data_IF_022467992269
#
_entry.id   IF_022467992269
#
_cell.length_a   1.000
_cell.length_b   1.000
_cell.length_c   1.000
_cell.angle_alpha   90.00
_cell.angle_beta   90.00
_cell.angle_gamma   90.00
#
_symmetry.space_group_name_H-M   'P 1'
#
loop_
_entity.id
_entity.type
_entity.pdbx_description
1 polymer ?
#
# COMPACT_ATOMS: atom_id res chain seq x y z
N UNK A 1 -40.93 25.20 -0.89
CA UNK A 1 -39.60 25.79 -0.52
C UNK A 1 -39.24 24.28 -0.16
N UNK A 2 -38.49 23.45 -1.05
CA UNK A 2 -38.01 22.22 -1.39
C UNK A 2 -36.39 22.30 -0.59
N UNK A 3 -36.42 21.60 0.79
CA UNK A 3 -34.93 21.49 1.23
C UNK A 3 -34.46 19.91 0.05
N UNK A 4 -33.47 20.41 -0.60
CA UNK A 4 -32.83 19.35 -1.23
C UNK A 4 -31.78 18.70 0.12
N UNK A 5 -31.67 17.90 0.59
CA UNK A 5 -31.29 17.32 1.53
C UNK A 5 -30.44 16.92 0.90
N UNK A 6 -28.85 17.25 0.60
CA UNK A 6 -27.79 16.81 0.04
C UNK A 6 -27.66 15.71 0.73
N UNK A 7 -27.95 14.55 0.85
CA UNK A 7 -27.00 13.61 1.80
C UNK A 7 -25.47 13.15 1.12
N UNK A 8 -24.43 13.97 1.76
CA UNK A 8 -22.93 13.70 1.45
C UNK A 8 -23.01 11.92 1.22
N UNK A 9 -22.67 11.37 0.63
CA UNK A 9 -22.22 9.98 0.46
C UNK A 9 -20.87 10.08 1.35
N UNK A 10 -21.03 9.10 2.74
CA UNK A 10 -20.00 9.00 3.76
C UNK A 10 -18.82 8.62 2.51
N UNK A 11 -17.62 8.89 3.22
CA UNK A 11 -15.94 8.39 2.64
C UNK A 11 -15.56 7.21 3.00
N UNK A 12 -15.43 6.34 2.14
CA UNK A 12 -14.61 5.43 2.72
C UNK A 12 -13.92 4.76 3.39
N UNK A 13 -13.78 4.46 4.43
CA UNK A 13 -13.21 4.21 5.86
C UNK A 13 -11.64 4.64 5.61
N UNK A 14 -10.93 3.84 4.78
CA UNK A 14 -9.38 4.13 4.27
C UNK A 14 -8.96 5.22 4.18
N UNK A 15 -9.73 6.31 3.94
CA UNK A 15 -9.57 7.86 4.10
C UNK A 15 -9.56 8.26 4.89
N UNK A 16 -10.11 8.05 6.24
CA UNK A 16 -10.20 8.26 7.36
C UNK A 16 -8.95 8.08 8.36
N UNK A 17 -8.33 7.19 7.34
CA UNK A 17 -7.02 6.30 8.32
C UNK A 17 -6.28 7.73 8.22
N UNK A 18 -5.36 8.12 9.34
CA UNK A 18 -4.10 8.45 9.59
C UNK A 18 -3.01 8.12 9.43
N UNK A 19 -2.09 8.12 8.52
CA UNK A 19 -1.10 7.68 8.38
C UNK A 19 0.39 8.87 7.97
N UNK A 20 1.49 8.99 8.44
CA UNK A 20 2.62 9.47 7.91
C UNK A 20 3.44 9.36 6.79
N UNK A 21 4.21 10.35 6.45
CA UNK A 21 4.92 9.56 5.06
C UNK A 21 6.23 9.66 5.91
N UNK A 22 7.36 9.46 4.44
CA UNK A 22 8.63 8.94 5.38
C UNK A 22 9.12 10.38 6.41
N UNK A 23 8.91 11.41 6.21
CA UNK A 23 9.17 12.63 6.89
C UNK A 23 8.16 13.27 8.17
N UNK A 24 7.65 11.72 8.52
CA UNK A 24 6.84 11.99 9.48
C UNK A 24 6.10 13.11 9.63
N UNK A 25 5.24 13.39 8.63
CA UNK A 25 4.01 14.76 8.11
C UNK A 25 2.90 13.91 8.11
N UNK A 26 1.83 13.68 8.33
CA UNK A 26 0.64 13.48 8.17
C UNK A 26 0.13 13.33 6.70
N UNK A 27 -0.13 12.63 6.27
CA UNK A 27 -0.84 12.23 5.11
C UNK A 27 -2.45 11.83 4.93
N UNK A 28 -2.76 13.22 4.15
CA UNK A 28 -4.86 12.80 4.13
C UNK A 28 -4.60 11.45 2.90
N UNK A 29 -4.75 10.65 2.99
CA UNK A 29 -5.29 9.49 1.89
C UNK A 29 -6.57 9.85 1.03
N UNK A 30 -7.17 10.86 1.26
CA UNK A 30 -8.47 11.46 0.33
C UNK A 30 -8.03 11.77 -0.78
N UNK A 31 -6.47 12.06 -0.66
CA UNK A 31 -5.81 12.87 -2.11
C UNK A 31 -5.24 12.04 -2.68
N UNK A 32 -5.56 10.63 -2.91
CA UNK A 32 -5.36 9.60 -4.07
C UNK A 32 -6.80 9.29 -3.90
N UNK A 33 -8.16 9.46 -3.71
CA UNK A 33 -9.25 9.36 -4.08
C UNK A 33 -9.67 9.02 -5.26
N UNK A 34 -10.21 8.38 -6.38
CA UNK A 34 -10.40 8.82 -7.63
C UNK A 34 -9.60 7.72 -8.09
N UNK A 35 -8.09 7.12 -7.85
CA UNK A 35 -7.37 6.43 -8.37
C UNK A 35 -6.91 4.78 -7.29
N UNK A 36 -6.78 4.19 -8.20
CA UNK A 36 -6.52 2.78 -7.28
C UNK A 36 -5.11 2.94 -6.18
N UNK A 37 -4.82 2.17 -5.11
CA UNK A 37 -3.91 2.33 -4.76
C UNK A 37 -3.66 0.69 -4.31
N UNK A 38 -2.17 0.56 -4.40
CA UNK A 38 -1.82 -0.53 -4.27
C UNK A 38 -0.39 -0.19 -3.01
N UNK A 39 -0.90 -0.53 -1.98
CA UNK A 39 -0.19 -1.02 -0.75
C UNK A 39 0.99 -1.82 -0.44
N UNK A 40 1.88 -1.87 -0.06
CA UNK A 40 3.22 -3.08 -0.28
C UNK A 40 4.20 -2.70 0.58
N UNK A 41 3.58 -3.78 1.77
CA UNK A 41 4.78 -3.71 2.76
C UNK A 41 6.15 -4.32 2.11
N UNK A 42 6.98 -2.97 2.83
CA UNK A 42 8.48 -3.29 2.11
C UNK A 42 9.78 -3.35 2.92
N UNK A 43 10.71 -4.25 2.30
CA UNK A 43 12.09 -4.39 3.18
C UNK A 43 13.34 -3.89 1.88
N UNK A 44 14.14 -3.81 2.84
CA UNK A 44 15.54 -2.97 2.24
C UNK A 44 16.38 -4.51 1.62
N UNK A 45 16.20 -5.37 3.04
CA UNK A 45 17.06 -6.46 3.43
C UNK A 45 17.14 -7.96 3.04
N UNK A 46 15.27 -8.18 2.12
CA UNK A 46 14.78 -9.06 1.76
C UNK A 46 15.38 -9.66 0.17
N UNK A 47 15.04 -11.14 0.00
CA UNK A 47 14.99 -11.96 -1.72
C UNK A 47 13.95 -11.31 -2.53
N UNK A 48 12.81 -10.81 -2.02
CA UNK A 48 12.08 -10.46 -3.04
C UNK A 48 12.15 -8.92 -3.13
N UNK A 49 13.33 -8.01 -2.58
CA UNK A 49 13.12 -6.56 -2.09
C UNK A 49 14.01 -6.18 -3.81
N UNK A 50 14.25 -7.40 -4.57
CA UNK A 50 14.37 -6.59 -6.01
C UNK A 50 13.02 -6.47 -6.92
N UNK A 51 11.88 -7.08 -6.34
CA UNK A 51 10.54 -6.33 -6.70
C UNK A 51 10.23 -4.82 -6.62
N UNK A 52 11.37 -3.74 -6.08
CA UNK A 52 11.06 -2.40 -5.78
C UNK A 52 11.20 -1.54 -7.63
N UNK A 53 11.80 -2.76 -8.57
CA UNK A 53 12.11 -2.20 -9.79
C UNK A 53 10.62 -2.27 -10.34
N UNK A 54 10.29 -3.41 -10.07
CA UNK A 54 8.69 -3.83 -11.23
C UNK A 54 8.07 -2.93 -10.46
N UNK A 55 7.59 -2.54 -9.31
CA UNK A 55 6.98 -1.86 -8.69
C UNK A 55 7.10 -0.19 -9.06
N UNK A 56 8.15 0.37 -9.20
CA UNK A 56 8.42 1.68 -9.82
C UNK A 56 8.06 1.69 -11.23
N UNK A 57 8.25 0.55 -12.15
CA UNK A 57 7.45 0.38 -13.36
C UNK A 57 6.02 0.25 -13.59
N UNK A 58 5.73 -0.50 -12.72
CA UNK A 58 3.87 -0.45 -12.34
C UNK A 58 3.70 1.13 -11.87
N UNK A 59 4.17 1.58 -11.38
CA UNK A 59 3.73 3.04 -10.99
C UNK A 59 3.86 3.74 -12.21
N UNK A 60 4.50 3.51 -12.88
CA UNK A 60 5.18 4.55 -13.77
C UNK A 60 4.12 4.34 -14.87
N UNK A 61 3.82 3.29 -15.64
CA UNK A 61 2.65 3.00 -16.58
C UNK A 61 0.95 3.32 -16.35
N UNK A 62 0.94 3.14 -14.87
CA UNK A 62 -0.61 3.52 -14.72
C UNK A 62 -0.28 4.49 -14.01
N UNK A 63 -0.08 5.61 -14.17
CA UNK A 63 0.58 6.71 -13.20
C UNK A 63 -0.72 7.85 -13.13
N UNK A 64 -1.49 7.77 -13.79
CA UNK A 64 -2.91 8.48 -14.12
C UNK A 64 -4.19 7.75 -13.13
N UNK A 65 -3.78 6.18 -13.32
CA UNK A 65 -4.91 4.86 -12.63
C UNK A 65 -4.66 4.74 -11.56
N UNK A 66 -3.55 4.71 -10.83
CA UNK A 66 -2.97 3.79 -9.65
C UNK A 66 -1.49 4.74 -9.10
N UNK A 67 -1.55 4.40 -7.94
CA UNK A 67 -0.40 4.88 -7.18
C UNK A 67 -0.21 3.62 -6.48
N UNK A 68 1.06 3.09 -6.45
CA UNK A 68 1.94 2.55 -5.43
C UNK A 68 2.21 3.49 -4.16
N UNK A 69 2.14 2.62 -3.25
CA UNK A 69 2.48 3.33 -1.61
C UNK A 69 3.38 2.36 -1.04
N UNK A 70 4.96 2.60 -0.67
CA UNK A 70 5.26 1.76 0.07
C UNK A 70 5.52 1.86 1.31
N UNK A 71 5.26 0.42 2.27
CA UNK A 71 5.11 0.92 3.68
C UNK A 71 6.41 -0.07 4.51
N UNK A 72 7.35 0.35 4.57
CA UNK A 72 8.50 0.18 5.48
C UNK A 72 7.54 -0.75 6.62
N UNK A 73 8.41 -2.04 7.33
CA UNK A 73 7.91 -2.63 7.89
C UNK A 73 9.61 -3.84 8.13
N UNK A 74 9.65 -3.58 9.71
CA UNK A 74 10.64 -4.44 10.39
C UNK A 74 10.47 -5.66 10.93
N UNK A 75 9.23 -6.28 10.66
CA UNK A 75 8.50 -7.64 11.63
C UNK A 75 8.92 -8.76 10.96
N UNK A 76 9.22 -8.73 9.55
CA UNK A 76 9.99 -10.18 9.00
C UNK A 76 11.02 -10.25 8.74
N UNK A 77 12.00 -10.91 9.82
CA UNK A 77 13.55 -11.39 10.22
C UNK A 77 14.34 -10.45 10.29
N UNK A 78 13.42 -9.36 10.46
CA UNK A 78 14.68 -7.80 10.67
C UNK A 78 15.25 -7.10 9.47
N UNK A 79 14.34 -7.48 8.62
CA UNK A 79 14.76 -6.87 7.19
C UNK A 79 14.78 -5.50 6.87
N UNK A 80 14.09 -4.77 7.63
CA UNK A 80 14.20 -3.30 7.67
C UNK A 80 14.69 -2.82 8.75
N UNK A 81 15.89 -2.74 9.33
CA UNK A 81 16.57 -1.97 10.46
C UNK A 81 17.14 -0.28 10.44
N UNK A 82 16.51 -0.30 8.84
CA UNK A 82 17.18 1.42 8.81
C UNK A 82 16.16 2.24 9.36
N UNK A 83 16.48 3.39 9.54
CA UNK A 83 15.73 4.63 9.37
C UNK A 83 14.99 5.02 8.56
N UNK A 84 13.98 5.64 8.78
CA UNK A 84 12.98 6.53 7.77
C UNK A 84 13.79 6.97 6.53
N UNK A 85 14.52 7.69 7.21
CA UNK A 85 15.43 8.46 6.49
C UNK A 85 16.82 7.82 5.60
N UNK A 86 17.06 6.65 6.12
CA UNK A 86 18.03 5.44 5.31
C UNK A 86 16.74 4.76 4.55
N UNK A 87 15.67 4.22 4.79
CA UNK A 87 15.15 3.85 4.11
C UNK A 87 14.72 4.65 2.76
N UNK A 88 14.60 5.65 2.81
CA UNK A 88 14.29 6.59 1.61
C UNK A 88 15.56 6.51 0.58
N UNK A 89 16.60 6.90 1.31
CA UNK A 89 17.95 6.72 0.88
C UNK A 89 18.36 5.78 -0.07
N UNK A 90 18.11 4.56 0.25
CA UNK A 90 17.98 3.36 -0.44
C UNK A 90 17.24 2.83 -1.42
N UNK A 91 15.89 3.38 -1.26
CA UNK A 91 14.99 3.38 -2.30
C UNK A 91 15.34 4.45 -3.20
N UNK A 92 15.34 5.75 -3.19
CA UNK A 92 15.95 6.44 -4.38
C UNK A 92 17.06 5.71 -5.02
N UNK A 93 18.17 5.66 -4.21
CA UNK A 93 19.59 5.26 -4.75
C UNK A 93 19.75 4.08 -5.47
N UNK A 94 18.95 2.78 -4.76
CA UNK A 94 19.15 1.44 -6.03
C UNK A 94 18.02 1.59 -6.65
N UNK A 95 16.83 1.93 -6.17
CA UNK A 95 15.73 1.92 -7.68
C UNK A 95 15.17 2.80 -8.30
N UNK A 96 15.72 4.08 -7.73
CA UNK A 96 14.97 5.05 -8.26
C UNK A 96 13.52 5.68 -7.96
N UNK A 97 12.97 4.92 -7.06
CA UNK A 97 11.71 4.95 -6.90
C UNK A 97 10.76 6.40 -6.81
N UNK A 98 10.08 6.56 -7.40
CA UNK A 98 9.20 7.66 -7.46
C UNK A 98 7.98 7.41 -7.22
N UNK A 99 7.35 6.43 -6.73
CA UNK A 99 6.41 6.01 -5.71
C UNK A 99 6.40 6.48 -4.20
N UNK A 100 5.57 7.22 -3.35
CA UNK A 100 5.46 7.54 -2.16
C UNK A 100 5.87 6.17 -1.31
N UNK A 101 7.02 6.58 -0.56
CA UNK A 101 6.90 5.49 0.82
C UNK A 101 6.96 6.22 2.03
N UNK A 102 5.98 5.00 2.55
CA UNK A 102 5.75 6.22 4.24
C UNK A 102 6.37 6.06 5.46
N UNK A 103 6.14 6.26 6.30
CA UNK A 103 7.03 5.83 8.01
C UNK A 103 6.95 4.19 8.01
N UNK A 104 7.92 3.84 8.60
CA UNK A 104 8.14 2.48 8.87
C UNK A 104 6.92 2.29 9.79
N UNK A 105 6.15 0.74 9.66
CA UNK A 105 4.71 0.89 10.62
C UNK A 105 4.85 -0.94 10.69
N UNK A 106 4.46 -1.25 12.19
CA UNK A 106 3.73 -2.87 11.88
C UNK A 106 2.66 -3.07 11.34
N UNK A 107 3.00 -4.23 10.39
CA UNK A 107 1.24 -4.96 10.19
C UNK A 107 1.34 -6.04 10.97
N UNK A 108 1.36 -6.61 11.83
CA UNK A 108 0.75 -7.56 12.47
C UNK A 108 1.24 -7.59 14.08
N UNK A 109 0.23 -8.17 15.11
CA UNK A 109 0.22 -8.12 16.31
C UNK A 109 -0.59 -6.82 17.21
N UNK A 110 -0.95 -6.46 18.26
CA UNK A 110 -1.69 -5.81 18.79
C UNK A 110 -1.18 -4.27 18.46
N UNK A 111 0.19 -4.21 18.01
CA UNK A 111 0.19 -2.63 17.56
C UNK A 111 0.52 -2.13 16.23
N UNK A 112 -0.38 -3.44 15.63
CA UNK A 112 -0.56 -2.76 13.73
C UNK A 112 -0.83 -2.14 13.44
N UNK A 113 -0.46 -1.16 12.63
CA UNK A 113 -0.86 0.03 12.34
C UNK A 113 -2.35 0.10 12.08
N UNK A 114 -3.20 1.23 12.27
CA UNK A 114 -4.94 0.50 11.73
C UNK A 114 -5.09 1.00 10.23
N UNK A 115 -4.31 0.40 9.31
CA UNK A 115 -4.54 0.77 7.78
C UNK A 115 -4.73 -0.61 7.80
N UNK A 116 -3.25 -1.53 8.37
CA UNK A 116 -3.16 -3.05 8.07
C UNK A 116 -4.12 -3.64 8.76
N UNK A 117 -5.05 -3.37 10.04
CA UNK A 117 -5.71 -3.59 10.65
C UNK A 117 -7.28 -3.77 9.79
N UNK A 118 -7.16 -2.83 9.19
CA UNK A 118 -8.60 -2.40 7.99
C UNK A 118 -7.82 -3.32 6.76
N UNK A 119 -6.83 -3.22 6.09
CA UNK A 119 -6.88 -4.16 5.26
C UNK A 119 -7.07 -5.53 5.07
N UNK A 120 -6.31 -6.08 6.17
CA UNK A 120 -6.52 -7.49 6.44
C UNK A 120 -8.02 -8.34 7.23
N UNK A 121 -8.80 -7.56 7.57
CA UNK A 121 -10.21 -7.68 7.93
C UNK A 121 -11.12 -7.65 6.92
N UNK A 122 -10.85 -6.91 5.76
CA UNK A 122 -11.58 -6.96 4.53
C UNK A 122 -10.80 -7.88 3.42
N UNK A 123 -9.65 -7.84 3.14
CA UNK A 123 -8.76 -8.91 2.37
C UNK A 123 -7.80 -10.08 3.51
N UNK A 124 -8.92 -11.15 3.64
CA UNK A 124 -8.03 -12.29 4.23
C UNK A 124 -7.29 -13.03 3.46
N UNK A 125 -6.30 -13.40 3.49
CA UNK A 125 -4.90 -14.56 3.05
C UNK A 125 -5.47 -15.71 2.98
N UNK A 126 -4.62 -16.20 2.76
CA UNK A 126 -4.67 -18.44 2.49
C UNK A 126 -5.57 -18.93 3.62
N UNK A 127 -6.71 -19.91 3.60
CA UNK A 127 -7.32 -20.07 4.54
C UNK A 127 -7.77 -19.06 5.53
N UNK A 128 -8.47 -18.11 5.32
CA UNK A 128 -8.88 -17.14 5.59
C UNK A 128 -7.71 -16.27 6.99
N UNK A 129 -6.75 -16.66 7.28
CA UNK A 129 -5.75 -15.92 7.37
C UNK A 129 -5.63 -14.04 7.87
N UNK A 130 -6.04 -13.17 8.57
CA UNK A 130 -5.65 -11.78 8.49
C UNK A 130 -3.86 -11.73 8.73
N UNK A 131 -3.83 -12.61 9.46
CA UNK A 131 -2.16 -12.11 9.50
C UNK A 131 -1.38 -11.95 8.33
N UNK A 132 -0.51 -10.96 7.88
CA UNK A 132 0.41 -10.75 7.05
C UNK A 132 2.12 -11.73 7.30
N UNK A 133 1.93 -12.55 5.95
CA UNK A 133 2.95 -13.50 6.25
C UNK A 133 4.27 -13.26 6.01
N UNK A 134 4.67 -12.48 4.91
CA UNK A 134 5.91 -12.04 4.60
C UNK A 134 5.72 -10.78 3.82
N UNK A 135 7.32 -10.38 3.91
CA UNK A 135 7.64 -8.56 3.60
C UNK A 135 7.15 -8.26 1.99
N UNK A 136 6.89 -7.82 1.06
CA UNK A 136 6.25 -7.69 -0.23
C UNK A 136 4.62 -8.54 -0.04
N UNK A 137 4.09 -8.60 0.34
CA UNK A 137 2.37 -8.53 0.44
C UNK A 137 1.58 -7.29 -0.09
N UNK A 138 0.78 -7.32 -0.76
CA UNK A 138 -0.02 -6.72 -1.61
C UNK A 138 -1.11 -6.16 -1.79
N UNK A 139 -2.10 -5.21 -1.06
CA UNK A 139 -3.10 -5.12 -1.68
C UNK A 139 -3.47 -3.55 -2.61
N UNK A 140 -4.75 -4.33 -3.38
CA UNK A 140 -5.31 -3.60 -4.14
C UNK A 140 -6.42 -2.73 -3.44
N UNK A 141 -6.01 -1.16 -4.08
CA UNK A 141 -7.87 -0.63 -3.34
C UNK A 141 -8.32 0.16 -4.53
N UNK A 142 -9.42 -0.24 -5.04
CA UNK A 142 -10.21 0.60 -6.18
C UNK A 142 -10.57 1.80 -6.48
N UNK A 143 -11.04 2.79 -6.87
CA UNK A 143 -10.96 4.56 -7.00
C UNK A 143 -11.93 4.97 -5.85
N UNK A 144 -12.64 3.85 -5.34
CA UNK A 144 -14.15 3.73 -4.31
C UNK A 144 -13.66 4.01 -2.76
N UNK A 145 -12.28 3.70 -2.77
CA UNK A 145 -11.57 3.17 -1.55
C UNK A 145 -11.84 2.09 -1.01
N UNK A 146 -12.60 0.70 -1.40
CA UNK A 146 -12.30 -0.30 -1.25
C UNK A 146 -11.65 -1.27 -1.66
N UNK A 147 -10.62 -2.15 -0.62
CA UNK A 147 -9.85 -3.27 -1.03
C UNK A 147 -10.91 -4.20 -1.59
N UNK A 148 -9.92 -4.66 -3.14
CA UNK A 148 -10.27 -5.56 -4.21
C UNK A 148 -9.70 -6.64 -3.96
N UNK A 149 -8.24 -6.74 -3.63
CA UNK A 149 -7.46 -7.94 -4.19
C UNK A 149 -6.59 -7.81 -2.60
N UNK A 150 -5.74 -9.20 -2.66
CA UNK A 150 -5.10 -9.47 -2.06
C UNK A 150 -3.70 -10.28 -2.39
N UNK A 151 -2.33 -10.03 -2.38
CA UNK A 151 -1.25 -10.74 -3.02
C UNK A 151 -0.02 -10.78 -2.31
N UNK A 152 0.05 -12.35 -1.92
CA UNK A 152 0.93 -12.47 -1.74
C UNK A 152 2.56 -12.00 -2.10
N UNK A 153 3.72 -12.59 -0.88
CA UNK A 153 4.99 -12.03 -1.51
C UNK A 153 5.83 -12.63 -2.88
N UNK A 154 4.99 -13.90 -3.29
CA UNK A 154 5.71 -14.39 -4.54
C UNK A 154 4.74 -13.74 -5.57
N UNK A 155 3.98 -13.32 -5.81
CA UNK A 155 3.14 -12.78 -6.49
C UNK A 155 3.34 -11.86 -7.38
N UNK A 156 4.08 -11.67 -8.31
CA UNK A 156 5.30 -10.52 -9.29
C UNK A 156 4.10 -9.53 -8.95
N UNK A 157 4.83 -7.72 -9.61
CA UNK A 157 4.15 -6.91 -9.89
C UNK A 157 3.04 -6.95 -11.38
N UNK A 158 3.81 -7.41 -12.25
CA UNK A 158 3.48 -7.60 -13.17
C UNK A 158 1.92 -8.53 -13.73
N UNK A 159 1.93 -9.43 -12.73
CA UNK A 159 0.87 -10.46 -12.23
C UNK A 159 -0.29 -9.27 -12.26
N UNK A 160 -0.08 -8.79 -10.93
CA UNK A 160 -0.80 -7.30 -11.20
C UNK A 160 -1.50 -6.57 -11.91
N UNK A 161 -0.32 -6.10 -12.99
CA UNK A 161 -0.88 -4.97 -14.09
C UNK A 161 -2.09 -6.09 -14.74
N UNK A 162 -1.79 -7.11 -15.06
CA UNK A 162 -2.87 -7.89 -15.35
C UNK A 162 -4.38 -8.11 -15.07
N UNK A 163 -4.37 -7.79 -13.60
CA UNK A 163 -5.52 -7.59 -12.99
C UNK A 163 -6.01 -6.47 -12.97
N UNK A 164 -5.30 -5.17 -12.86
CA UNK A 164 -5.41 -3.96 -13.11
C UNK A 164 -6.01 -3.65 -14.40
N UNK A 165 -5.24 -4.21 -15.64
CA UNK A 165 -5.68 -3.93 -16.59
C UNK A 165 -7.25 -4.30 -17.28
N UNK A 166 -8.05 -5.71 -16.42
CA UNK A 166 -9.45 -5.96 -16.57
C UNK A 166 -10.06 -5.26 -15.58
N UNK A 167 -10.16 -4.45 -14.30
CA UNK A 167 -10.20 -3.51 -13.80
C UNK A 167 -10.89 -2.05 -13.85
N UNK A 168 -9.81 -1.70 -14.67
CA UNK A 168 -9.58 -0.55 -15.32
C UNK A 168 -10.34 -0.55 -16.83
N UNK A 169 -10.46 -1.60 -17.41
CA UNK A 169 -11.03 -1.30 -18.80
C UNK A 169 -12.10 -2.28 -18.66
#
# INVERSE_FOLDING_TARGET
>A
MIFFNSSALAQAPIYDIEINDIYSQPIDLSHYQGKYILFVNVASKCGFTSQYKDLEKLHQNYKDKLIVIGLPCNQFGGQEPGTDNEIQEFCSSNFKTTFPVFSKIDVNGENAHPLYKFLCSEKKGVLGSEKIKWNFTKFLINSAGEPVARYGSTTAPDKIAEDIDKLIN
#
